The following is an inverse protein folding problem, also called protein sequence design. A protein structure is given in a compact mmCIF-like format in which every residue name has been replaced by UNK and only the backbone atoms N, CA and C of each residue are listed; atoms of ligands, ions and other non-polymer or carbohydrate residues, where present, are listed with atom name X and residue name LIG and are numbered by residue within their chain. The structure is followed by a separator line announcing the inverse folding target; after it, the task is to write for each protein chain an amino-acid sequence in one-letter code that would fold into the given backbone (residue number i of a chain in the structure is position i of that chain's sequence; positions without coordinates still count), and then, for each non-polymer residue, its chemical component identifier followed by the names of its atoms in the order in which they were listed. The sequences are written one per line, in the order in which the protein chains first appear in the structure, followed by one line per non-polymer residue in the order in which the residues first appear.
data_IF_300363103032
#
_entry.id   IF_300363103032
#
_cell.length_a   1.000
_cell.length_b   1.000
_cell.length_c   1.000
_cell.angle_alpha   90.00
_cell.angle_beta   90.00
_cell.angle_gamma   90.00
#
_symmetry.space_group_name_H-M   'P 1'
#
loop_
_entity.id
_entity.type
_entity.pdbx_description
1 polymer ?
#
# COMPACT_ATOMS: atom_id res chain seq x y z
N UNK A 1 -12.52 -26.71 32.92
CA UNK A 1 -12.60 -25.47 33.94
C UNK A 1 -14.55 -25.06 34.73
N UNK A 2 -14.70 -24.75 35.17
CA UNK A 2 -16.22 -24.52 35.75
C UNK A 2 -15.79 -23.41 37.37
N UNK A 3 -16.98 -23.17 37.33
CA UNK A 3 -17.61 -22.20 38.04
C UNK A 3 -17.75 -22.98 39.61
N UNK A 4 -17.26 -21.98 40.66
CA UNK A 4 -17.13 -22.79 42.06
C UNK A 4 -18.38 -22.30 42.62
N UNK A 5 -19.13 -21.94 41.76
CA UNK A 5 -20.43 -21.55 42.42
C UNK A 5 -21.57 -22.19 42.05
N UNK A 6 -21.63 -22.66 40.69
CA UNK A 6 -23.04 -23.64 39.98
C UNK A 6 -21.89 -24.64 39.71
N UNK A 7 -20.66 -25.44 39.71
CA UNK A 7 -20.23 -26.03 39.59
C UNK A 7 -20.37 -26.45 37.40
N UNK A 8 -20.79 -25.86 37.13
CA UNK A 8 -21.21 -25.74 35.20
C UNK A 8 -19.74 -25.31 34.77
N UNK A 9 -19.65 -25.51 33.62
CA UNK A 9 -18.33 -25.16 32.79
C UNK A 9 -18.82 -23.58 31.98
N UNK A 10 -17.64 -22.92 31.67
CA UNK A 10 -17.58 -21.57 31.71
C UNK A 10 -17.92 -22.01 30.61
N UNK A 11 -18.88 -21.25 29.81
CA UNK A 11 -19.10 -20.55 27.94
C UNK A 11 -18.87 -19.08 27.67
N UNK A 12 -19.07 -19.02 26.40
CA UNK A 12 -18.85 -17.57 25.87
C UNK A 12 -20.10 -16.93 26.12
N UNK A 13 -21.86 -17.16 26.61
CA UNK A 13 -22.71 -16.59 26.76
C UNK A 13 -23.35 -16.38 28.36
N UNK A 14 -23.68 -17.00 28.73
CA UNK A 14 -24.57 -16.91 29.94
C UNK A 14 -23.50 -17.34 31.38
N UNK A 15 -22.42 -17.87 30.88
CA UNK A 15 -21.27 -18.74 32.02
C UNK A 15 -20.19 -18.08 31.50
N UNK A 16 -19.93 -16.46 31.04
CA UNK A 16 -19.12 -16.36 31.11
C UNK A 16 -18.29 -15.91 32.07
N UNK A 17 -16.27 -16.32 32.26
CA UNK A 17 -15.99 -16.68 33.54
C UNK A 17 -15.19 -14.44 33.77
N UNK A 18 -15.94 -14.20 34.87
CA UNK A 18 -15.45 -12.96 35.07
C UNK A 18 -14.61 -12.47 36.43
N UNK A 19 -13.59 -12.35 36.10
CA UNK A 19 -12.80 -11.98 37.56
C UNK A 19 -13.07 -10.74 37.99
N UNK A 20 -12.87 -11.29 39.44
CA UNK A 20 -13.45 -9.95 40.36
C UNK A 20 -11.79 -9.05 40.83
N UNK A 21 -12.01 -8.11 41.32
CA UNK A 21 -10.85 -7.18 42.00
C UNK A 21 -10.09 -7.94 42.99
N UNK A 22 -10.52 -9.13 43.36
CA UNK A 22 -9.67 -10.10 44.37
C UNK A 22 -9.18 -11.20 43.60
N UNK A 23 -8.99 -11.54 42.10
CA UNK A 23 -8.48 -12.07 41.09
C UNK A 23 -9.64 -13.16 41.55
N UNK A 24 -10.53 -13.30 41.93
CA UNK A 24 -11.71 -14.74 41.78
C UNK A 24 -12.81 -15.02 40.87
N UNK A 25 -12.45 -15.97 39.89
CA UNK A 25 -13.31 -16.06 38.58
C UNK A 25 -14.69 -16.80 39.05
N UNK A 26 -15.74 -16.03 38.64
CA UNK A 26 -17.09 -16.94 38.83
C UNK A 26 -17.75 -16.60 37.52
N UNK A 27 -18.88 -17.52 36.66
CA UNK A 27 -19.63 -17.04 35.82
C UNK A 27 -20.20 -16.26 36.31
N UNK A 28 -20.69 -15.13 34.75
CA UNK A 28 -21.89 -14.12 34.91
C UNK A 28 -22.83 -14.09 35.50
N UNK A 29 -23.88 -15.55 35.07
CA UNK A 29 -25.36 -16.01 35.63
C UNK A 29 -24.91 -15.60 37.69
N UNK A 30 -24.16 -16.50 37.95
CA UNK A 30 -23.88 -16.57 39.07
C UNK A 30 -23.75 -15.14 40.32
N UNK A 31 -22.70 -14.30 39.22
CA UNK A 31 -22.58 -12.84 39.74
C UNK A 31 -23.74 -11.84 39.94
N UNK A 32 -24.36 -12.24 38.89
CA UNK A 32 -25.61 -11.51 38.76
C UNK A 32 -26.97 -12.21 39.65
N UNK A 33 -26.74 -13.32 39.70
CA UNK A 33 -27.88 -13.43 40.98
C UNK A 33 -27.13 -13.05 42.50
N UNK A 34 -26.22 -12.32 42.72
CA UNK A 34 -25.46 -12.38 44.15
C UNK A 34 -26.68 -10.89 44.97
N UNK A 35 -27.13 -11.21 45.87
CA UNK A 35 -27.92 -10.45 46.83
C UNK A 35 -27.29 -9.28 47.24
N UNK A 36 -26.02 -9.47 47.44
CA UNK A 36 -24.32 -8.90 47.86
C UNK A 36 -23.18 -8.86 47.38
N UNK A 37 -22.78 -7.43 46.64
CA UNK A 37 -21.95 -7.60 46.09
C UNK A 37 -20.08 -7.71 46.18
N UNK A 38 -20.08 -9.35 47.22
CA UNK A 38 -19.28 -9.68 48.25
C UNK A 38 -18.57 -11.19 47.20
N UNK A 39 -17.50 -10.95 47.17
CA UNK A 39 -16.67 -12.19 46.40
C UNK A 39 -17.21 -13.86 47.38
N UNK A 40 -17.99 -14.75 46.58
CA UNK A 40 -18.12 -16.03 47.13
C UNK A 40 -17.21 -16.66 47.70
N UNK A 41 -16.00 -16.48 47.63
CA UNK A 41 -14.22 -17.72 48.34
C UNK A 41 -14.06 -16.35 49.42
N UNK A 42 -13.82 -15.34 49.36
CA UNK A 42 -12.67 -13.97 50.25
C UNK A 42 -13.48 -12.96 51.00
N UNK A 43 -14.92 -12.54 50.40
CA UNK A 43 -15.64 -11.92 50.86
C UNK A 43 -15.53 -10.41 50.92
N UNK A 44 -14.17 -10.26 49.75
CA UNK A 44 -13.96 -8.75 49.84
C UNK A 44 -15.28 -7.99 48.64
N UNK A 45 -15.76 -6.92 49.06
CA UNK A 45 -16.61 -6.63 48.26
C UNK A 45 -16.05 -5.92 46.92
N UNK A 46 -16.75 -5.94 46.18
CA UNK A 46 -16.31 -4.91 44.72
C UNK A 46 -18.09 -4.26 44.12
N UNK A 47 -17.59 -2.90 43.96
CA UNK A 47 -18.54 -2.13 43.11
C UNK A 47 -19.10 -2.33 41.69
N UNK A 48 -18.42 -2.75 41.24
CA UNK A 48 -18.42 -3.10 39.58
C UNK A 48 -20.04 -3.91 39.34
N UNK A 49 -20.49 -3.81 38.10
CA UNK A 49 -21.60 -4.31 37.98
C UNK A 49 -21.28 -6.08 37.23
N UNK A 50 -21.63 -6.95 37.30
CA UNK A 50 -21.55 -8.49 36.94
C UNK A 50 -21.26 -8.21 35.38
N UNK A 51 -21.93 -7.58 34.87
CA UNK A 51 -21.54 -7.11 33.21
C UNK A 51 -20.50 -6.90 32.87
N UNK A 52 -19.78 -5.87 33.38
CA UNK A 52 -18.69 -4.73 33.30
C UNK A 52 -16.94 -5.72 33.81
N UNK A 53 -17.16 -6.62 34.35
CA UNK A 53 -15.96 -7.27 35.03
C UNK A 53 -15.73 -7.93 33.82
N UNK A 54 -13.90 -7.91 33.68
CA UNK A 54 -13.40 -8.45 33.11
C UNK A 54 -13.18 -9.75 33.05
N UNK A 55 -13.29 -10.09 31.57
CA UNK A 55 -13.69 -11.67 31.20
C UNK A 55 -12.44 -12.60 31.62
N UNK A 56 -12.26 -13.43 32.65
CA UNK A 56 -11.30 -14.72 32.13
C UNK A 56 -11.29 -15.82 31.02
N UNK A 57 -10.86 -15.56 29.69
CA UNK A 57 -10.60 -16.02 28.52
C UNK A 57 -10.30 -17.60 28.95
N UNK A 58 -8.98 -17.30 29.79
CA UNK A 58 -8.18 -18.44 29.75
C UNK A 58 -9.32 -19.90 30.63
N UNK A 59 -10.03 -19.29 31.75
CA UNK A 59 -11.03 -20.43 31.83
C UNK A 59 -12.11 -21.06 31.02
N UNK A 60 -12.33 -20.28 29.81
CA UNK A 60 -13.24 -20.79 29.00
C UNK A 60 -12.35 -22.02 28.11
N UNK A 61 -12.88 -23.35 28.27
CA UNK A 61 -12.00 -24.16 27.68
C UNK A 61 -12.23 -24.08 26.53
N UNK A 62 -11.24 -23.97 25.07
CA UNK A 62 -11.02 -24.04 24.44
C UNK A 62 -11.52 -25.39 23.71
N UNK A 63 -12.57 -25.21 23.27
CA UNK A 63 -12.73 -27.06 22.21
C UNK A 63 -11.39 -27.79 21.75
N UNK A 64 -11.09 -28.86 21.86
CA UNK A 64 -9.91 -28.78 20.81
C UNK A 64 -10.35 -28.65 19.69
N UNK A 65 -10.33 -28.08 18.75
CA UNK A 65 -10.01 -27.91 17.02
C UNK A 65 -9.49 -29.12 17.28
N UNK A 66 -10.01 -30.22 16.68
CA UNK A 66 -8.96 -31.32 16.02
C UNK A 66 -8.11 -30.75 14.96
N UNK A 67 -6.78 -30.46 15.51
CA UNK A 67 -5.72 -30.04 15.02
C UNK A 67 -5.01 -30.68 13.71
N UNK A 68 -5.65 -31.75 13.83
CA UNK A 68 -4.83 -32.51 12.45
C UNK A 68 -6.07 -32.32 11.15
N UNK A 69 -7.28 -32.00 11.62
CA UNK A 69 -8.57 -31.93 10.37
C UNK A 69 -8.54 -30.45 9.31
N UNK A 70 -7.17 -29.48 10.18
CA UNK A 70 -7.26 -28.39 9.38
C UNK A 70 -6.07 -27.94 8.77
N UNK A 71 -4.99 -28.64 8.57
CA UNK A 71 -3.95 -28.17 7.69
C UNK A 71 -3.61 -28.40 6.65
N UNK A 72 -4.56 -28.90 6.08
CA UNK A 72 -4.49 -29.04 4.45
C UNK A 72 -4.88 -27.82 3.73
N UNK A 73 -4.41 -27.44 2.66
CA UNK A 73 -4.70 -26.67 1.60
C UNK A 73 -4.91 -27.54 0.37
N UNK A 74 -6.62 -26.73 -0.10
CA UNK A 74 -7.20 -27.76 -1.40
C UNK A 74 -6.65 -26.78 -2.34
N UNK A 75 -5.90 -27.58 -3.30
CA UNK A 75 -5.36 -27.10 -4.45
C UNK A 75 -6.25 -26.88 -5.78
N UNK A 76 -7.42 -27.47 -5.52
CA UNK A 76 -8.47 -27.23 -6.55
C UNK A 76 -9.32 -25.62 -6.17
N UNK A 77 -9.95 -25.56 -4.89
CA UNK A 77 -10.72 -24.84 -4.30
C UNK A 77 -9.73 -23.33 -4.31
N UNK A 78 -8.42 -23.86 -4.31
CA UNK A 78 -7.63 -22.68 -3.27
C UNK A 78 -8.20 -22.00 -2.20
N UNK A 79 -8.56 -22.74 -1.25
CA UNK A 79 -8.75 -22.93 0.21
C UNK A 79 -8.26 -23.52 1.08
N UNK A 80 -8.39 -23.61 2.84
CA UNK A 80 -8.05 -24.30 3.55
C UNK A 80 -8.96 -25.66 3.43
N UNK A 81 -8.33 -26.51 3.03
CA UNK A 81 -9.28 -27.56 2.71
C UNK A 81 -9.93 -28.24 3.97
N UNK A 82 -11.62 -28.37 3.71
CA UNK A 82 -12.55 -28.98 4.45
C UNK A 82 -12.35 -30.59 4.50
N UNK A 83 -13.08 -31.32 5.49
CA UNK A 83 -12.89 -32.91 5.04
C UNK A 83 -13.34 -33.49 3.50
N UNK A 84 -14.57 -32.75 3.13
CA UNK A 84 -15.26 -33.46 1.87
C UNK A 84 -13.76 -33.05 0.43
N UNK A 85 -12.72 -32.21 1.02
CA UNK A 85 -11.99 -31.56 0.09
C UNK A 85 -10.92 -32.91 0.18
N UNK A 86 -10.65 -33.44 1.36
CA UNK A 86 -9.22 -33.85 1.48
C UNK A 86 -9.58 -35.49 0.76
N UNK A 87 -10.85 -36.01 0.78
CA UNK A 87 -11.19 -37.14 -0.24
C UNK A 87 -11.09 -36.92 -1.23
N UNK A 88 -11.73 -35.59 -1.86
CA UNK A 88 -12.12 -35.56 -3.52
C UNK A 88 -11.19 -34.81 -4.17
N UNK A 89 -10.24 -33.96 -3.41
CA UNK A 89 -9.58 -33.06 -3.90
C UNK A 89 -7.85 -33.04 -4.03
N UNK A 90 -6.97 -33.03 -4.81
CA UNK A 90 -5.81 -32.92 -4.30
C UNK A 90 -5.52 -31.78 -3.56
N UNK A 91 -4.76 -32.27 -2.32
CA UNK A 91 -4.98 -31.08 -0.68
C UNK A 91 -3.43 -31.61 -0.84
N UNK A 92 -2.53 -30.62 -0.17
CA UNK A 92 -1.55 -30.26 0.38
C UNK A 92 -0.85 -29.69 1.68
N UNK A 93 -0.18 -30.07 2.44
CA UNK A 93 0.28 -28.94 3.58
C UNK A 93 0.00 -27.15 3.09
N UNK A 94 -0.82 -26.99 4.21
CA UNK A 94 -0.47 -25.61 4.73
C UNK A 94 0.66 -24.86 4.32
N UNK A 95 1.62 -25.27 5.16
CA UNK A 95 3.13 -25.07 5.09
C UNK A 95 3.89 -24.71 3.81
N UNK A 96 3.21 -25.82 2.82
CA UNK A 96 3.62 -25.86 1.18
C UNK A 96 3.39 -25.29 0.89
N UNK A 97 1.58 -24.76 0.68
CA UNK A 97 1.12 -23.70 0.14
C UNK A 97 1.39 -22.47 0.22
N UNK A 98 1.88 -22.16 1.33
CA UNK A 98 1.82 -20.67 1.99
C UNK A 98 3.40 -20.76 1.48
N UNK A 99 4.37 -21.48 1.68
CA UNK A 99 5.56 -20.99 0.80
C UNK A 99 5.86 -21.03 -0.53
N UNK A 100 5.03 -21.86 -1.17
CA UNK A 100 5.32 -21.49 -2.64
C UNK A 100 4.25 -20.70 -3.73
N UNK A 101 3.23 -19.93 -2.35
CA UNK A 101 2.33 -18.46 -2.48
C UNK A 101 3.64 -17.42 -2.71
N UNK A 102 4.17 -17.97 -1.28
CA UNK A 102 5.28 -16.17 -1.18
C UNK A 102 6.06 -16.47 -2.46
N UNK A 103 6.49 -17.56 -2.70
CA UNK A 103 8.03 -17.85 -3.55
C UNK A 103 7.30 -17.02 -5.20
N UNK A 104 5.71 -17.23 -5.55
CA UNK A 104 5.09 -16.66 -6.72
C UNK A 104 4.67 -15.63 -6.12
N UNK A 105 4.54 -14.81 -5.32
CA UNK A 105 4.77 -13.58 -5.33
C UNK A 105 5.99 -12.85 -5.02
N UNK A 106 7.21 -13.40 -4.25
CA UNK A 106 8.37 -13.03 -4.14
C UNK A 106 9.15 -12.40 -5.93
N UNK A 107 8.14 -13.77 -6.87
CA UNK A 107 9.42 -14.19 -8.06
C UNK A 107 8.29 -12.86 -8.89
N UNK A 108 6.86 -12.38 -8.48
CA UNK A 108 5.98 -11.09 -9.11
C UNK A 108 6.55 -10.02 -8.65
N UNK A 109 7.11 -9.84 -7.66
CA UNK A 109 7.61 -8.36 -7.18
C UNK A 109 8.96 -8.40 -8.20
N UNK A 110 9.64 -9.17 -7.83
CA UNK A 110 10.85 -9.17 -8.75
C UNK A 110 11.23 -8.60 -10.13
N UNK A 111 9.96 -9.38 -10.86
CA UNK A 111 9.62 -9.20 -12.20
C UNK A 111 9.07 -7.74 -12.29
N UNK A 112 8.58 -6.94 -11.39
CA UNK A 112 7.89 -5.87 -11.29
C UNK A 112 9.04 -4.83 -11.21
N UNK A 113 9.87 -5.10 -10.09
CA UNK A 113 10.98 -4.13 -9.51
C UNK A 113 12.43 -4.49 -11.02
N UNK A 114 12.40 -5.05 -11.94
CA UNK A 114 13.19 -5.47 -13.16
C UNK A 114 12.57 -4.70 -14.10
N UNK A 115 11.05 -4.19 -14.14
CA UNK A 115 10.28 -4.13 -15.41
C UNK A 115 10.47 -2.23 -14.89
N UNK A 116 10.40 -1.69 -14.05
CA UNK A 116 9.97 -0.48 -13.21
C UNK A 116 11.65 0.04 -13.61
N UNK A 117 13.05 -0.52 -13.33
CA UNK A 117 14.13 -0.15 -13.74
C UNK A 117 14.48 -0.29 -14.99
N UNK A 118 14.21 -0.88 -16.27
CA UNK A 118 13.79 -1.06 -17.88
C UNK A 118 13.20 0.24 -17.97
N UNK A 119 11.71 0.62 -17.87
CA UNK A 119 11.06 2.30 -17.36
C UNK A 119 12.16 3.32 -17.09
N UNK A 120 13.00 3.03 -15.75
CA UNK A 120 13.69 4.37 -15.94
C UNK A 120 15.01 4.45 -16.60
N UNK A 121 15.86 3.48 -17.39
CA UNK A 121 16.19 4.09 -18.74
C UNK A 121 16.01 4.07 -19.58
N UNK A 122 15.09 4.23 -20.00
CA UNK A 122 14.22 4.44 -20.81
C UNK A 122 14.13 6.02 -21.00
N UNK A 123 13.50 6.31 -19.32
CA UNK A 123 13.40 7.80 -19.25
C UNK A 123 15.13 8.73 -19.28
N UNK A 124 15.87 8.17 -19.08
CA UNK A 124 17.12 8.18 -18.50
C UNK A 124 17.43 8.66 -20.11
N UNK A 125 17.51 7.74 -21.62
CA UNK A 125 17.63 8.28 -22.99
C UNK A 125 16.27 9.13 -23.72
N UNK A 126 15.55 9.09 -23.16
CA UNK A 126 14.16 10.32 -23.40
C UNK A 126 14.96 11.63 -23.23
N UNK A 127 15.41 11.75 -21.73
CA UNK A 127 15.83 12.92 -21.49
C UNK A 127 17.04 13.57 -22.36
N UNK A 128 17.70 12.71 -22.66
CA UNK A 128 19.33 12.65 -23.43
C UNK A 128 18.91 13.35 -24.77
N UNK A 129 17.86 12.76 -25.44
CA UNK A 129 17.37 13.02 -27.08
C UNK A 129 16.42 14.31 -26.88
N UNK A 130 15.82 14.31 -25.32
CA UNK A 130 15.24 16.06 -25.09
C UNK A 130 16.14 17.00 -24.83
N UNK A 131 17.43 16.93 -24.82
CA UNK A 131 18.67 17.71 -24.47
C UNK A 131 18.93 18.20 -26.03
N UNK A 132 19.26 16.85 -26.63
CA UNK A 132 19.72 17.15 -27.90
C UNK A 132 18.91 17.81 -28.82
N UNK A 133 17.51 17.39 -28.77
CA UNK A 133 16.66 18.14 -29.87
C UNK A 133 16.72 19.48 -29.70
N UNK A 134 16.71 20.22 -27.53
CA UNK A 134 16.62 21.38 -27.22
C UNK A 134 18.01 22.10 -28.01
N UNK A 135 18.99 21.72 -27.80
CA UNK A 135 20.26 22.11 -28.54
C UNK A 135 20.60 22.39 -30.01
N UNK A 136 19.96 21.42 -30.91
CA UNK A 136 19.54 21.90 -31.96
C UNK A 136 18.43 22.89 -32.48
N UNK A 137 17.54 22.76 -31.56
CA UNK A 137 16.37 24.53 -31.78
C UNK A 137 16.87 25.71 -31.16
N UNK A 138 18.02 25.62 -30.17
CA UNK A 138 18.78 26.89 -30.25
C UNK A 138 19.69 27.33 -31.39
N UNK A 139 20.40 26.32 -31.93
CA UNK A 139 21.18 26.41 -32.69
C UNK A 139 20.44 27.23 -34.06
N UNK A 140 19.31 26.09 -34.79
CA UNK A 140 18.62 27.09 -35.57
C UNK A 140 18.07 28.58 -35.01
N UNK A 141 17.99 28.49 -33.95
CA UNK A 141 17.42 29.98 -33.70
C UNK A 141 17.83 31.09 -34.30
N UNK A 142 19.49 30.74 -33.24
CA UNK A 142 20.38 31.59 -33.43
C UNK A 142 20.88 31.90 -34.54
N UNK A 143 21.29 30.88 -35.91
CA UNK A 143 21.26 30.78 -37.22
C UNK A 143 20.16 31.15 -38.10
N UNK A 144 19.12 31.29 -37.47
CA UNK A 144 18.13 32.21 -37.95
C UNK A 144 18.09 33.71 -37.53
N UNK A 145 18.34 34.31 -36.65
CA UNK A 145 18.51 35.50 -35.88
C UNK A 145 19.98 36.33 -36.50
N UNK A 146 21.17 35.12 -36.83
CA UNK A 146 21.99 36.04 -37.84
C UNK A 146 21.36 36.14 -39.16
N UNK A 147 21.07 34.80 -39.76
CA UNK A 147 20.19 35.49 -41.80
C UNK A 147 19.72 36.63 -41.20
N UNK A 148 18.55 37.35 -40.45
CA UNK A 148 17.84 38.07 -40.29
C UNK A 148 18.93 39.07 -40.09
N UNK A 149 19.80 39.48 -39.55
CA UNK A 149 20.71 40.41 -38.95
C UNK A 149 21.90 40.75 -40.25
N UNK A 150 21.74 39.67 -41.32
CA UNK A 150 22.65 39.66 -42.45
C UNK A 150 21.92 40.52 -43.26
N UNK A 151 20.95 39.72 -43.69
CA UNK A 151 19.60 40.41 -44.49
C UNK A 151 19.35 42.19 -44.03
N UNK A 152 19.24 42.19 -43.04
CA UNK A 152 19.02 43.95 -42.35
C UNK A 152 20.06 44.94 -42.91
N UNK A 153 21.29 44.37 -42.76
CA UNK A 153 22.73 45.29 -43.30
C UNK A 153 22.81 45.22 -44.52
N UNK A 154 22.61 43.75 -45.53
CA UNK A 154 22.30 44.25 -47.14
C UNK A 154 21.39 45.10 -47.60
N UNK A 155 20.08 44.65 -46.91
CA UNK A 155 18.82 45.86 -47.26
C UNK A 155 19.66 47.33 -46.74
N UNK A 156 20.52 47.73 -46.14
CA UNK A 156 21.26 49.14 -45.45
C UNK A 156 22.35 49.59 -46.25
N UNK A 157 22.77 48.36 -46.83
CA UNK A 157 24.09 48.91 -47.78
C UNK A 157 23.61 49.43 -49.46
N UNK A 158 22.23 48.23 -49.54
CA UNK A 158 21.42 48.84 -50.83
C UNK A 158 20.72 50.14 -50.74
N UNK A 159 20.37 50.45 -49.83
CA UNK A 159 19.39 51.48 -49.65
C UNK A 159 20.42 53.36 -49.40
N UNK A 160 21.66 52.90 -48.56
CA UNK A 160 22.55 53.66 -48.70
C UNK A 160 23.18 53.65 -50.13
N UNK A 161 23.42 52.91 -50.88
CA UNK A 161 24.02 53.05 -52.53
C UNK A 161 22.92 53.57 -53.23
N UNK A 162 21.53 53.21 -53.26
CA UNK A 162 20.47 53.84 -53.72
C UNK A 162 20.85 55.93 -53.39
N UNK A 163 21.07 56.38 -52.17
CA UNK A 163 20.87 57.42 -51.93
C UNK A 163 22.12 58.14 -52.62
N UNK A 164 23.25 57.64 -52.80
CA UNK A 164 24.96 58.38 -52.39
C UNK A 164 24.79 58.40 -54.22
N UNK A 165 23.42 57.29 -55.44
CA UNK A 165 23.49 57.60 -56.65
C UNK A 165 23.02 58.76 -56.69
N UNK A 166 21.54 58.64 -56.36
CA UNK A 166 20.75 59.66 -56.22
C UNK A 166 21.42 61.12 -56.05
N UNK A 167 22.34 61.23 -55.17
CA UNK A 167 22.92 62.66 -54.87
C UNK A 167 23.62 62.82 -55.75
N UNK A 168 24.76 62.02 -56.34
CA UNK A 168 25.76 62.16 -57.61
C UNK A 168 25.23 62.58 -58.83
N UNK A 169 23.68 62.21 -58.93
CA UNK A 169 23.37 62.65 -60.15
C UNK A 169 22.83 63.81 -60.23
N UNK A 170 22.10 64.88 -58.54
CA UNK A 170 21.69 65.69 -58.32
C UNK A 170 23.03 66.68 -58.27
N UNK A 171 24.17 66.25 -58.13
CA UNK A 171 25.63 67.19 -58.36
C UNK A 171 25.56 67.57 -59.61
N UNK A 172 25.50 66.07 -60.27
CA UNK A 172 25.91 66.19 -61.65
C UNK A 172 25.17 67.65 -62.51
N UNK A 173 24.28 67.80 -61.95
CA UNK A 173 23.00 68.56 -62.77
C UNK A 173 22.92 69.80 -62.64
N UNK A 174 23.72 70.05 -61.27
CA UNK A 174 23.95 71.42 -60.46
C UNK A 174 25.31 72.29 -61.27
N UNK A 175 26.46 71.67 -62.21
CA UNK A 175 27.77 71.31 -62.21
C UNK A 175 28.00 71.60 -64.15
N UNK A 176 26.23 70.98 -64.55
CA UNK A 176 25.74 71.57 -66.32
C UNK A 176 25.43 72.54 -66.44
#
# INVERSE_FOLDING_TARGET
MECQVCLQNFDSTERRPKVLPCGHSFCLRCLQGLHVKKCPLDNKAFDASPSKLMDNYSLMAFKPVDTASLRFWCLSCKQIAPQECVEQHPVCSLKKARAEDAERLLEGLQRGVAAVDELAKLCESLEGWRGELQAERVALVTAKGRLQDAQGADEAVWDKAKQDAAQAVMHAQIRS
#
